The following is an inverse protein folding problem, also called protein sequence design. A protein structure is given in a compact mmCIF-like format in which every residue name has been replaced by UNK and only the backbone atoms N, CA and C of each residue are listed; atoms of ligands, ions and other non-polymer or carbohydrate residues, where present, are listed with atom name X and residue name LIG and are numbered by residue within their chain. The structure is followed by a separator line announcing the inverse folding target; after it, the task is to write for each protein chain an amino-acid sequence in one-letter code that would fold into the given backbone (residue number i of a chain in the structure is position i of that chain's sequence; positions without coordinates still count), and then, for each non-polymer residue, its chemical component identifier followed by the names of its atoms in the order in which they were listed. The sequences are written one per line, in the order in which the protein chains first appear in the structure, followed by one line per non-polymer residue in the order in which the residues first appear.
data_IF_234071760518
#
_entry.id   IF_234071760518
#
_cell.length_a   1.000
_cell.length_b   1.000
_cell.length_c   1.000
_cell.angle_alpha   90.00
_cell.angle_beta   90.00
_cell.angle_gamma   90.00
#
_symmetry.space_group_name_H-M   'P 1'
#
loop_
_entity.id
_entity.type
_entity.pdbx_description
1 polymer ?
#
# COMPACT_ATOMS: atom_id res chain seq x y z
N UNK A 1 -10.30 7.75 -4.93
CA UNK A 1 -11.35 6.18 -5.55
C UNK A 1 -10.77 4.67 -5.23
N UNK A 2 -9.35 4.61 -5.54
CA UNK A 2 -9.00 3.23 -5.20
C UNK A 2 -9.20 2.92 -4.21
N UNK A 3 -9.37 3.25 -2.92
CA UNK A 3 -9.39 2.73 -1.31
C UNK A 3 -11.01 2.02 -1.63
N UNK A 4 -11.68 2.88 -2.01
CA UNK A 4 -13.50 2.72 -1.87
C UNK A 4 -13.73 1.26 -2.68
N UNK A 5 -13.23 1.51 -3.80
CA UNK A 5 -13.05 -0.08 -4.60
C UNK A 5 -12.43 -1.19 -4.26
N UNK A 6 -11.99 -0.96 -3.40
CA UNK A 6 -11.25 -2.67 -3.01
C UNK A 6 -11.99 -2.56 -1.78
N UNK A 7 -12.39 -2.11 -0.76
CA UNK A 7 -13.19 -2.54 0.38
C UNK A 7 -14.39 -2.97 -0.49
N UNK A 8 -15.22 -2.44 -1.77
CA UNK A 8 -16.50 -3.00 -1.97
C UNK A 8 -16.23 -4.30 -2.48
N UNK A 9 -14.78 -4.89 -2.99
CA UNK A 9 -14.87 -6.51 -3.24
C UNK A 9 -14.27 -7.07 -2.10
N UNK A 10 -13.34 -6.47 -0.85
CA UNK A 10 -12.94 -7.68 0.27
C UNK A 10 -13.40 -7.47 1.65
N UNK A 11 -14.22 -6.56 1.58
CA UNK A 11 -15.24 -6.74 2.73
C UNK A 11 -15.63 -8.20 3.35
N UNK A 12 -16.39 -8.94 2.75
CA UNK A 12 -17.32 -10.10 2.33
C UNK A 12 -15.89 -11.25 2.69
N UNK A 13 -14.64 -10.93 2.00
CA UNK A 13 -13.69 -11.87 2.10
C UNK A 13 -12.78 -12.29 3.33
N UNK A 14 -12.59 -10.88 3.69
CA UNK A 14 -11.16 -10.80 4.62
C UNK A 14 -11.50 -9.24 6.03
N UNK A 15 -12.78 -8.73 5.47
CA UNK A 15 -13.02 -7.63 6.54
C UNK A 15 -12.46 -6.15 5.93
N UNK A 16 -11.47 -6.56 5.01
CA UNK A 16 -10.80 -5.28 4.09
C UNK A 16 -9.57 -4.87 4.78
N UNK A 17 -8.03 -5.64 4.70
CA UNK A 17 -7.05 -4.84 5.88
C UNK A 17 -6.44 -4.00 4.78
N UNK A 18 -5.27 -4.33 3.53
CA UNK A 18 -4.29 -3.49 2.92
C UNK A 18 -3.87 -2.85 3.78
N UNK A 19 -3.83 -2.82 4.63
CA UNK A 19 -3.44 -1.91 5.75
C UNK A 19 -2.79 -2.42 6.97
N UNK A 20 -1.48 -2.79 7.32
CA UNK A 20 -1.44 -3.76 8.50
C UNK A 20 -1.47 -2.87 10.08
N UNK A 21 -1.09 -2.23 10.03
CA UNK A 21 -1.58 -0.77 11.67
C UNK A 21 -2.75 -0.59 12.06
N UNK A 22 -3.79 -0.68 10.88
CA UNK A 22 -5.38 -1.05 10.43
C UNK A 22 -6.02 -2.31 11.20
N UNK A 23 -5.01 -3.44 10.54
CA UNK A 23 -5.30 -4.80 11.31
C UNK A 23 -5.31 -5.16 12.42
N UNK A 24 -3.67 -4.36 13.02
CA UNK A 24 -3.25 -4.39 14.36
C UNK A 24 -4.51 -4.03 15.65
N UNK A 25 -4.73 -2.90 15.76
CA UNK A 25 -5.73 -2.22 16.14
C UNK A 25 -6.72 -3.40 17.17
N UNK A 26 -8.09 -3.68 15.88
CA UNK A 26 -9.06 -4.81 16.30
C UNK A 26 -8.14 -6.47 16.53
N UNK A 27 -7.28 -6.42 16.36
CA UNK A 27 -6.71 -7.74 16.30
C UNK A 27 -6.64 -7.78 18.44
N UNK A 28 -6.10 -6.85 18.35
CA UNK A 28 -5.51 -6.93 20.32
C UNK A 28 -6.29 -6.95 21.42
N UNK A 29 -7.96 -6.78 20.75
CA UNK A 29 -9.37 -6.21 21.48
C UNK A 29 -10.10 -7.39 21.10
N UNK A 30 -10.25 -7.75 19.86
CA UNK A 30 -11.04 -8.76 19.29
C UNK A 30 -11.10 -10.64 19.93
N UNK A 31 -9.65 -10.46 20.64
CA UNK A 31 -9.58 -11.88 21.53
C UNK A 31 -8.37 -13.09 20.74
N UNK A 32 -7.92 -13.79 21.36
CA UNK A 32 -5.89 -14.42 20.32
C UNK A 32 -6.24 -15.14 19.76
N UNK A 33 -7.71 -15.65 18.78
CA UNK A 33 -7.82 -16.04 17.70
C UNK A 33 -7.65 -15.24 16.41
N UNK A 34 -7.84 -13.62 16.60
CA UNK A 34 -7.24 -12.85 16.00
C UNK A 34 -5.87 -12.61 15.74
N UNK A 35 -5.10 -12.66 16.53
CA UNK A 35 -4.27 -12.21 16.64
C UNK A 35 -3.19 -13.34 16.05
N UNK A 36 -3.39 -14.81 15.75
CA UNK A 36 -3.27 -15.93 15.22
C UNK A 36 -3.21 -15.35 13.51
N UNK A 37 -3.94 -14.97 13.34
CA UNK A 37 -4.34 -14.54 11.73
C UNK A 37 -3.68 -12.83 11.25
N UNK A 38 -2.72 -12.32 12.30
CA UNK A 38 -2.35 -11.08 11.97
C UNK A 38 -1.34 -11.08 11.10
N UNK A 39 -0.66 -11.75 11.15
CA UNK A 39 0.65 -12.17 10.07
C UNK A 39 0.25 -11.93 8.69
N UNK A 40 -1.04 -12.95 8.15
CA UNK A 40 -1.33 -12.73 7.00
C UNK A 40 -1.34 -11.24 6.77
N UNK A 41 -2.02 -10.40 7.50
CA UNK A 41 -2.24 -9.06 7.17
C UNK A 41 -1.14 -8.11 7.15
N UNK A 42 0.02 -8.57 7.79
CA UNK A 42 1.04 -8.05 7.42
C UNK A 42 1.79 -8.52 6.00
N UNK A 43 2.31 -9.53 5.58
CA UNK A 43 2.80 -10.05 4.73
C UNK A 43 2.48 -9.84 3.57
N UNK A 44 0.74 -10.27 3.07
CA UNK A 44 0.09 -9.88 2.02
C UNK A 44 -0.01 -8.66 1.20
N UNK A 45 -0.28 -7.58 1.98
CA UNK A 45 -0.21 -5.88 1.50
C UNK A 45 1.29 -5.66 1.55
N UNK A 46 2.61 -6.07 2.13
CA UNK A 46 3.77 -5.77 1.92
C UNK A 46 4.76 -6.15 0.35
N UNK A 47 4.26 -7.13 0.53
CA UNK A 47 4.81 -8.43 -1.16
C UNK A 47 3.42 -7.32 -2.35
N UNK A 48 2.13 -7.34 -1.92
CA UNK A 48 1.46 -6.73 -3.14
C UNK A 48 1.81 -5.24 -3.13
N UNK A 49 2.37 -4.55 -2.32
CA UNK A 49 2.77 -3.24 -2.64
C UNK A 49 4.18 -3.13 -3.07
N UNK A 50 5.57 -3.93 -2.44
CA UNK A 50 6.22 -3.99 -3.43
C UNK A 50 5.96 -4.90 -5.31
N UNK A 51 5.45 -5.92 -5.38
CA UNK A 51 4.81 -5.98 -6.60
C UNK A 51 5.03 -5.17 -7.91
N UNK A 52 3.53 -4.09 -6.59
CA UNK A 52 2.76 -3.11 -7.77
C UNK A 52 4.10 -2.24 -7.80
N UNK A 53 4.92 -1.48 -7.12
CA UNK A 53 5.72 -0.92 -7.06
C UNK A 53 7.08 -0.94 -8.17
N UNK A 54 7.60 -2.65 -8.02
CA UNK A 54 8.49 -3.28 -8.79
C UNK A 54 7.87 -2.77 -10.28
N UNK A 55 6.44 -3.49 -10.49
CA UNK A 55 5.48 -3.30 -11.79
C UNK A 55 5.57 -1.48 -12.59
N UNK A 56 5.06 -0.60 -11.14
CA UNK A 56 5.02 1.07 -11.82
C UNK A 56 6.49 1.17 -12.65
N UNK A 57 7.44 0.62 -11.80
CA UNK A 57 8.69 1.40 -12.64
C UNK A 57 8.88 0.82 -13.47
N UNK A 58 8.22 -0.65 -14.10
CA UNK A 58 9.18 -1.28 -14.87
C UNK A 58 7.99 -0.69 -16.11
N UNK A 59 6.74 0.04 -15.60
CA UNK A 59 5.68 -0.10 -16.78
C UNK A 59 5.65 1.90 -17.10
N UNK A 60 6.34 2.00 -15.92
CA UNK A 60 6.27 4.14 -16.04
C UNK A 60 8.39 4.27 -16.32
N UNK A 61 8.23 5.13 -17.71
CA UNK A 61 9.25 6.05 -17.65
C UNK A 61 9.48 6.50 -16.13
N UNK A 62 10.93 7.00 -15.94
CA UNK A 62 11.17 8.43 -14.82
C UNK A 62 10.67 9.75 -15.53
N UNK A 63 9.81 9.93 -15.68
CA UNK A 63 9.45 11.68 -16.30
C UNK A 63 9.88 12.69 -15.46
N UNK A 64 9.89 12.68 -13.98
CA UNK A 64 9.55 13.31 -13.05
C UNK A 64 11.27 13.80 -12.25
N UNK A 65 11.88 13.50 -12.62
CA UNK A 65 13.12 13.59 -11.85
C UNK A 65 14.19 14.34 -12.68
N UNK A 66 14.18 14.65 -13.96
CA UNK A 66 15.06 15.34 -14.81
C UNK A 66 14.21 16.66 -14.74
N UNK A 67 13.15 16.97 -14.91
CA UNK A 67 12.44 17.93 -15.36
C UNK A 67 12.46 18.83 -13.79
N UNK A 68 12.13 18.54 -12.38
CA UNK A 68 12.59 19.31 -11.31
C UNK A 68 14.18 19.49 -11.21
N UNK A 69 15.21 19.16 -11.53
CA UNK A 69 16.31 19.17 -11.93
C UNK A 69 16.75 20.31 -12.74
N UNK A 70 16.11 20.50 -14.02
CA UNK A 70 16.56 21.25 -14.74
C UNK A 70 16.07 22.79 -13.95
N UNK A 71 14.54 22.83 -13.88
CA UNK A 71 13.41 24.22 -13.62
C UNK A 71 14.53 24.37 -12.29
N UNK A 72 15.07 23.96 -11.21
CA UNK A 72 16.09 24.19 -10.19
C UNK A 72 17.33 25.29 -10.95
N UNK A 73 17.81 24.32 -11.85
CA UNK A 73 19.62 25.11 -11.85
C UNK A 73 18.84 26.44 -12.89
N UNK A 74 17.59 26.56 -13.44
CA UNK A 74 17.25 27.47 -14.40
C UNK A 74 17.23 28.91 -13.14
N UNK A 75 16.46 28.52 -12.26
CA UNK A 75 15.55 29.50 -11.46
C UNK A 75 16.81 30.11 -10.60
N UNK A 76 18.09 29.45 -10.11
CA UNK A 76 19.41 29.76 -9.67
C UNK A 76 20.34 30.41 -10.32
N UNK A 77 19.66 31.18 -11.61
CA UNK A 77 20.95 32.13 -12.60
C UNK A 77 20.14 32.98 -12.87
#
# INVERSE_FOLDING_TARGET
FALVLIHLISIPVTNTSVNPARSTGPALFAGGEYLTQLWLFWLAPIVGAMAAGALGRWFYEPADILETTVLEKQAAV
#
